data_IF_876019647456
#
_entry.id   IF_876019647456
#
_cell.length_a   1.000
_cell.length_b   1.000
_cell.length_c   1.000
_cell.angle_alpha   90.00
_cell.angle_beta   90.00
_cell.angle_gamma   90.00
#
_symmetry.space_group_name_H-M   'P 1'
#
loop_
_entity.id
_entity.type
_entity.pdbx_description
1 polymer ?
#
# COMPACT_ATOMS: atom_id res chain seq x y z
N UNK A 1 34.26 -28.06 3.47
CA UNK A 1 32.44 -28.29 4.45
C UNK A 1 32.11 -27.27 3.80
N UNK A 2 30.94 -28.42 2.37
CA UNK A 2 30.09 -27.99 1.41
C UNK A 2 29.09 -26.88 1.99
N UNK A 3 28.47 -25.88 1.58
CA UNK A 3 27.51 -25.11 1.84
C UNK A 3 27.23 -24.41 0.47
N UNK A 4 27.03 -25.17 -0.98
CA UNK A 4 26.66 -24.77 -1.63
C UNK A 4 24.82 -24.85 -1.25
N UNK A 5 24.49 -23.52 -1.78
CA UNK A 5 23.00 -22.53 -1.70
C UNK A 5 23.05 -20.89 -1.93
N UNK A 6 22.93 -20.51 -2.98
CA UNK A 6 21.70 -20.84 -3.89
C UNK A 6 22.22 -20.61 -5.18
N UNK A 7 22.62 -20.93 -6.17
CA UNK A 7 21.99 -20.66 -7.59
C UNK A 7 20.76 -20.63 -7.75
N UNK A 8 19.94 -20.17 -7.38
CA UNK A 8 18.58 -20.31 -8.16
C UNK A 8 18.13 -18.48 -8.67
N UNK A 9 18.03 -18.88 -9.76
CA UNK A 9 17.30 -17.20 -10.47
C UNK A 9 16.04 -17.85 -9.87
N UNK A 10 15.95 -16.42 -9.20
CA UNK A 10 14.49 -16.55 -8.46
C UNK A 10 14.07 -16.02 -9.83
N UNK A 11 12.30 -16.77 -9.88
CA UNK A 11 11.68 -16.81 -10.60
C UNK A 11 10.68 -15.43 -10.55
N UNK A 12 11.28 -14.80 -11.31
CA UNK A 12 10.06 -13.74 -11.59
C UNK A 12 8.69 -14.15 -12.41
N UNK A 13 8.00 -13.35 -11.26
CA UNK A 13 6.54 -13.26 -11.55
C UNK A 13 6.00 -11.84 -11.66
N UNK A 14 4.69 -12.28 -12.22
CA UNK A 14 3.50 -10.77 -11.83
C UNK A 14 2.27 -11.05 -12.13
N UNK A 15 1.67 -10.22 -11.20
CA UNK A 15 0.26 -10.58 -10.92
C UNK A 15 -0.15 -8.96 -11.16
N UNK A 16 -1.50 -9.03 -11.83
CA UNK A 16 -2.96 -8.34 -12.03
C UNK A 16 -3.48 -8.22 -10.54
N UNK A 17 -3.79 -6.76 -10.07
CA UNK A 17 -4.81 -6.85 -8.94
C UNK A 17 -5.53 -5.70 -9.55
N UNK A 18 -6.82 -5.78 -9.37
CA UNK A 18 -8.04 -4.50 -9.19
C UNK A 18 -8.77 -4.51 -7.95
N UNK A 19 -8.54 -3.24 -7.78
CA UNK A 19 -8.76 -2.46 -6.64
C UNK A 19 -10.16 -2.21 -6.76
N UNK A 20 -10.56 -2.43 -5.77
CA UNK A 20 -12.55 -2.37 -5.87
C UNK A 20 -13.03 -1.52 -4.63
N UNK A 21 -13.91 -0.95 -4.57
CA UNK A 21 -14.60 -0.40 -5.70
C UNK A 21 -13.62 0.82 -6.19
N UNK A 22 -13.81 1.04 -7.59
CA UNK A 22 -12.95 2.82 -8.00
C UNK A 22 -12.91 3.85 -7.51
N UNK A 23 -12.11 4.16 -6.24
CA UNK A 23 -12.26 5.44 -5.51
C UNK A 23 -10.89 6.03 -5.61
N UNK A 24 -10.95 7.02 -6.34
CA UNK A 24 -9.50 8.15 -6.99
C UNK A 24 -9.27 8.35 -5.38
N UNK A 25 -9.87 8.73 -4.53
CA UNK A 25 -9.55 9.35 -3.33
C UNK A 25 -8.68 8.47 -2.30
N UNK A 26 -9.17 7.28 -2.54
CA UNK A 26 -8.11 6.00 -1.27
C UNK A 26 -7.30 6.01 -2.65
N UNK A 27 -6.89 6.08 -3.74
CA UNK A 27 -6.14 5.34 -4.72
C UNK A 27 -4.99 6.53 -4.33
N UNK A 28 -5.34 7.97 -4.59
CA UNK A 28 -4.36 8.84 -4.08
C UNK A 28 -3.71 8.79 -2.55
N UNK A 29 -4.51 8.49 -1.62
CA UNK A 29 -3.80 7.93 0.12
C UNK A 29 -3.08 7.20 -0.19
N UNK A 30 -3.24 5.81 -1.43
CA UNK A 30 -2.05 4.77 -1.15
C UNK A 30 -1.72 4.95 -2.03
N UNK A 31 -1.51 5.68 -3.01
CA UNK A 31 -0.27 5.73 -3.98
C UNK A 31 0.82 7.41 -3.12
N UNK A 32 0.30 7.86 -2.11
CA UNK A 32 0.91 8.89 -1.75
C UNK A 32 1.39 10.21 -3.00
N UNK A 33 1.89 11.03 -2.65
CA UNK A 33 2.54 12.23 -3.10
C UNK A 33 3.71 11.54 -4.54
N UNK A 34 3.26 11.80 -5.60
CA UNK A 34 4.18 11.54 -6.45
C UNK A 34 4.29 10.10 -6.29
N UNK A 35 3.85 9.04 -6.11
CA UNK A 35 4.18 7.70 -5.71
C UNK A 35 4.74 6.90 -5.02
N UNK A 36 5.32 7.78 -3.89
CA UNK A 36 6.01 7.99 -3.16
C UNK A 36 6.39 6.57 -2.22
N UNK A 37 4.49 6.35 -1.94
CA UNK A 37 4.28 4.60 -0.90
C UNK A 37 4.82 3.83 -1.69
N UNK A 38 3.83 3.62 -2.70
CA UNK A 38 4.26 2.69 -3.80
C UNK A 38 6.20 2.42 -4.36
N UNK A 39 6.95 3.51 -3.69
CA UNK A 39 8.06 3.35 -4.14
C UNK A 39 9.00 2.86 -2.48
N UNK A 40 8.51 2.75 -1.77
CA UNK A 40 8.29 2.58 -1.05
C UNK A 40 8.30 0.76 -0.43
N UNK A 41 7.02 0.81 -1.18
CA UNK A 41 6.83 -0.95 -0.94
C UNK A 41 7.59 -1.40 -1.45
N UNK A 42 7.93 -0.96 -3.45
CA UNK A 42 8.14 -1.52 -4.11
C UNK A 42 10.10 -1.98 -3.03
N UNK A 43 10.31 -1.00 -2.87
CA UNK A 43 11.99 -1.18 -1.88
C UNK A 43 11.91 -2.00 -1.31
N UNK A 44 11.15 -2.07 -0.19
CA UNK A 44 10.61 -3.17 0.54
C UNK A 44 10.47 -4.26 0.44
N UNK A 45 9.73 -5.05 -0.28
CA UNK A 45 8.99 -6.16 -1.23
C UNK A 45 9.83 -6.66 -1.95
N UNK A 46 10.83 -5.77 -2.36
CA UNK A 46 11.26 -6.27 -3.73
C UNK A 46 11.02 -6.55 -4.71
N UNK A 47 10.27 -5.59 -5.23
CA UNK A 47 9.14 -5.76 -6.45
C UNK A 47 9.13 -4.40 -7.15
N UNK A 48 8.53 -4.60 -8.15
CA UNK A 48 7.90 -3.15 -9.24
C UNK A 48 6.95 -3.34 -9.56
N UNK A 49 6.40 -2.26 -8.95
CA UNK A 49 4.88 -1.91 -9.01
C UNK A 49 4.46 -1.00 -10.21
N UNK A 50 3.49 -1.02 -11.11
CA UNK A 50 2.65 -0.55 -12.27
C UNK A 50 1.55 0.29 -11.34
N UNK A 51 0.93 1.53 -12.00
CA UNK A 51 -0.61 1.57 -11.88
C UNK A 51 -1.40 2.34 -12.70
N UNK A 52 -2.33 1.85 -12.92
CA UNK A 52 -3.15 2.86 -13.86
C UNK A 52 -4.73 2.51 -13.71
N UNK A 53 -5.02 3.98 -12.62
CA UNK A 53 -6.26 3.75 -11.74
C UNK A 53 -6.36 2.68 -10.80
N UNK A 54 -7.26 2.16 -10.74
CA UNK A 54 -7.22 1.22 -9.45
C UNK A 54 -6.78 -0.29 -10.06
N UNK A 55 -5.93 -0.03 -11.46
CA UNK A 55 -5.37 -1.64 -11.73
C UNK A 55 -3.87 -1.51 -11.52
N UNK A 56 -3.31 -2.28 -10.98
CA UNK A 56 -1.76 -2.58 -10.38
C UNK A 56 -1.24 -4.00 -10.89
N UNK A 57 -0.16 -3.77 -11.18
CA UNK A 57 0.94 -5.18 -11.82
C UNK A 57 1.95 -4.99 -11.24
N UNK A 58 2.40 -5.69 -10.22
CA UNK A 58 3.43 -6.24 -9.26
C UNK A 58 3.88 -6.98 -10.07
N UNK A 59 5.30 -6.90 -10.00
CA UNK A 59 6.48 -7.71 -10.57
C UNK A 59 7.25 -7.86 -9.80
N UNK A 60 7.97 -9.28 -9.31
CA UNK A 60 8.85 -9.66 -8.64
C UNK A 60 8.79 -11.53 -8.28
N UNK A 61 9.91 -12.05 -7.17
CA UNK A 61 9.59 -12.89 -7.17
C UNK A 61 8.25 -13.83 -6.95
N UNK A 62 8.32 -14.99 -7.21
CA UNK A 62 6.76 -15.76 -6.39
C UNK A 62 6.58 -15.56 -5.49
N UNK A 63 7.40 -15.29 -4.36
CA UNK A 63 6.86 -14.73 -2.90
C UNK A 63 6.75 -13.83 -2.68
N UNK A 64 7.35 -12.82 -3.45
CA UNK A 64 7.00 -11.40 -2.92
C UNK A 64 5.82 -10.81 -3.43
N UNK A 65 5.42 -11.04 -4.49
CA UNK A 65 4.63 -10.48 -5.75
C UNK A 65 3.03 -10.86 -4.33
N UNK A 66 2.58 -12.30 -3.83
CA UNK A 66 1.30 -12.34 -3.30
C UNK A 66 1.39 -11.41 -2.14
N UNK A 67 2.63 -11.08 -1.18
CA UNK A 67 2.38 -10.55 0.11
C UNK A 67 2.54 -9.35 -0.21
N UNK A 68 3.18 -8.71 -1.61
CA UNK A 68 2.92 -7.22 -2.16
C UNK A 68 1.38 -7.03 -2.14
N UNK A 69 0.75 -8.03 -2.86
CA UNK A 69 -0.82 -7.61 -3.26
C UNK A 69 -1.66 -7.49 -2.30
N UNK A 70 -1.23 -8.45 -1.07
CA UNK A 70 -2.26 -8.36 -0.12
C UNK A 70 -1.99 -7.06 0.60
N UNK A 71 -0.78 -6.81 0.77
CA UNK A 71 -0.54 -5.75 1.74
C UNK A 71 -0.76 -4.07 1.06
N UNK A 72 -0.88 -3.95 -0.49
CA UNK A 72 -1.85 -3.16 -1.53
C UNK A 72 -3.18 -3.12 -1.16
N UNK A 73 -4.12 -4.35 -1.02
CA UNK A 73 -5.74 -4.57 -0.91
C UNK A 73 -5.82 -3.84 0.61
N UNK A 74 -5.26 -4.51 1.45
CA UNK A 74 -5.18 -4.21 2.89
C UNK A 74 -4.68 -2.51 3.07
N UNK A 75 -3.92 -1.79 2.55
CA UNK A 75 -3.77 -0.61 2.69
C UNK A 75 -4.56 0.06 1.75
N UNK A 76 -5.60 -0.32 0.92
CA UNK A 76 -6.21 0.24 0.05
C UNK A 76 -7.90 0.60 1.02
N UNK A 77 -7.74 -1.11 2.10
CA UNK A 77 -9.40 -0.93 2.87
C UNK A 77 -9.13 0.53 3.59
N UNK A 78 -7.90 0.42 4.28
CA UNK A 78 -7.58 1.43 5.38
C UNK A 78 -7.62 2.83 5.30
N UNK A 79 -7.67 3.13 3.78
CA UNK A 79 -7.91 4.28 3.08
C UNK A 79 -9.35 4.60 3.07
N UNK A 80 -10.10 3.81 3.44
CA UNK A 80 -11.71 3.62 3.65
C UNK A 80 -12.02 5.34 4.64
N UNK A 81 -11.71 4.20 5.65
CA UNK A 81 -11.97 5.01 7.13
C UNK A 81 -11.24 6.22 7.28
N UNK A 82 -10.31 6.80 6.81
CA UNK A 82 -9.93 7.71 7.18
C UNK A 82 -9.35 8.93 6.16
N UNK A 83 -10.08 10.10 6.33
CA UNK A 83 -9.55 11.43 5.58
C UNK A 83 -8.27 11.09 6.30
N UNK A 84 -6.98 10.95 5.38
CA UNK A 84 -6.02 11.97 5.81
C UNK A 84 -5.53 12.80 4.80
N UNK A 85 -6.55 13.95 5.20
CA UNK A 85 -6.16 15.07 4.93
C UNK A 85 -4.52 15.77 5.49
N UNK A 86 -3.65 16.44 5.06
CA UNK A 86 -3.00 17.41 5.16
C UNK A 86 -2.99 18.24 6.61
N UNK A 87 -4.74 18.38 6.57
CA UNK A 87 -5.21 19.27 7.08
C UNK A 87 -6.05 18.60 8.10
N UNK A 88 -6.39 17.92 8.33
CA UNK A 88 -6.76 16.28 9.28
C UNK A 88 -5.10 16.23 10.08
N UNK A 89 -4.70 16.18 9.57
CA UNK A 89 -3.19 15.55 10.27
C UNK A 89 -2.45 16.76 11.05
N UNK A 90 -2.34 17.88 10.43
CA UNK A 90 -2.41 19.42 11.05
C UNK A 90 -3.53 19.51 12.86
N UNK A 91 -4.54 18.96 12.29
CA UNK A 91 -5.76 18.89 13.23
C UNK A 91 -5.26 17.95 14.23
N UNK A 92 -4.99 16.83 13.90
CA UNK A 92 -5.21 15.76 15.13
C UNK A 92 -3.75 16.29 16.10
N UNK A 93 -2.74 16.73 15.21
CA UNK A 93 -1.37 17.14 16.18
C UNK A 93 -1.78 18.37 17.35
N UNK A 94 -2.90 19.50 16.65
CA UNK A 94 -3.06 20.56 17.71
C UNK A 94 -4.43 19.99 18.33
N UNK A 95 -4.88 19.14 18.18
CA UNK A 95 -6.43 19.06 18.92
C UNK A 95 -6.11 17.95 20.05
N UNK A 96 -4.66 17.59 20.48
CA UNK A 96 -4.56 16.90 22.15
C UNK A 96 -4.61 18.03 22.96
N UNK A 97 -6.04 18.62 22.90
CA UNK A 97 -6.26 19.47 24.12
C UNK A 97 -7.92 19.97 23.52
N UNK A 98 -8.70 18.96 23.51
CA UNK A 98 -9.97 18.89 24.27
C UNK A 98 -10.71 17.74 23.80
N UNK A 99 -11.63 17.32 24.81
CA UNK A 99 -12.15 16.35 25.19
C UNK A 99 -13.57 15.84 24.45
N UNK A 100 -14.05 14.81 24.66
CA UNK A 100 -15.10 14.38 25.46
C UNK A 100 -15.90 14.02 24.09
N UNK A 101 -16.44 12.98 23.85
CA UNK A 101 -17.76 11.97 23.34
C UNK A 101 -18.95 12.50 22.73
N UNK A 102 -19.57 11.91 22.17
CA UNK A 102 -20.99 12.17 21.81
C UNK A 102 -21.34 10.77 21.18
N UNK A 103 -21.69 9.63 21.96
CA UNK A 103 -22.67 8.18 21.60
C UNK A 103 -24.34 8.81 20.98
N UNK A 104 -24.36 7.90 20.38
CA UNK A 104 -25.92 8.21 19.92
C UNK A 104 -26.46 8.43 18.33
N UNK A 105 -26.82 7.74 17.55
CA UNK A 105 -27.85 7.32 17.59
C UNK A 105 -28.03 6.02 16.56
#
# INVERSE_FOLDING_TARGET
>A
MKANKRSLAEKITSKNLTLKPQDNIRLAKLCGTLDENLRQIESYMQVEISNRGNNFIIKGTEESVPKTSELIERLYSMAEDEELTAKQLHLLMSDKSNNEKKTLT
#
